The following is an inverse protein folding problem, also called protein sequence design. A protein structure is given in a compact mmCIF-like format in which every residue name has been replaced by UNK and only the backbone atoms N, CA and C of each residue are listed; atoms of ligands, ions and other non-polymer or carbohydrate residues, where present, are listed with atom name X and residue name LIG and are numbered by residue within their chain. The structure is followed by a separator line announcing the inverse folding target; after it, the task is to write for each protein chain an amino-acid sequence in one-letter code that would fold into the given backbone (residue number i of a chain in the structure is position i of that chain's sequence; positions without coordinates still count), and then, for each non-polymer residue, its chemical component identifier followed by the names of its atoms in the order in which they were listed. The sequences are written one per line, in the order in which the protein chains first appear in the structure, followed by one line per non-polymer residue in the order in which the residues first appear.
data_IF_267028506871
#
_entry.id   IF_267028506871
#
_cell.length_a   1.000
_cell.length_b   1.000
_cell.length_c   1.000
_cell.angle_alpha   90.00
_cell.angle_beta   90.00
_cell.angle_gamma   90.00
#
_symmetry.space_group_name_H-M   'P 1'
#
loop_
_entity.id
_entity.type
_entity.pdbx_description
1 polymer ?
#
# COMPACT_ATOMS: atom_id res chain seq x y z
N UNK A 1 27.76 -37.39 -28.20
CA UNK A 1 27.27 -37.02 -26.63
C UNK A 1 27.90 -36.06 -25.66
N UNK A 2 29.23 -35.89 -26.21
CA UNK A 2 29.92 -34.82 -25.41
C UNK A 2 29.04 -33.45 -25.73
N UNK A 3 28.47 -33.47 -27.14
CA UNK A 3 28.08 -31.58 -26.92
C UNK A 3 26.43 -31.16 -25.90
N UNK A 4 26.36 -32.64 -25.89
CA UNK A 4 24.63 -32.76 -25.06
C UNK A 4 25.17 -32.68 -23.72
N UNK A 5 26.38 -33.30 -23.40
CA UNK A 5 26.23 -33.08 -21.79
C UNK A 5 26.97 -31.34 -21.76
N UNK A 6 27.83 -30.83 -22.54
CA UNK A 6 28.07 -29.61 -22.20
C UNK A 6 27.09 -28.89 -22.43
N UNK A 7 25.94 -28.55 -23.35
CA UNK A 7 24.65 -27.66 -22.97
C UNK A 7 23.92 -27.84 -22.04
N UNK A 8 23.96 -29.11 -21.16
CA UNK A 8 23.51 -29.97 -20.08
C UNK A 8 24.37 -28.22 -18.88
N UNK A 9 25.63 -28.87 -19.05
CA UNK A 9 26.25 -28.03 -17.96
C UNK A 9 26.24 -26.53 -17.86
N UNK A 10 26.03 -25.63 -19.57
CA UNK A 10 26.22 -24.27 -19.25
C UNK A 10 24.64 -24.40 -18.91
N UNK A 11 23.33 -24.95 -18.96
CA UNK A 11 21.96 -24.82 -18.78
C UNK A 11 21.99 -24.71 -17.32
N UNK A 12 22.74 -25.41 -16.47
CA UNK A 12 22.93 -25.84 -15.24
C UNK A 12 23.39 -24.69 -14.44
N UNK A 13 24.78 -24.03 -14.87
CA UNK A 13 25.27 -23.21 -14.63
C UNK A 13 24.52 -21.71 -14.89
N UNK A 14 23.65 -21.35 -15.72
CA UNK A 14 22.39 -20.59 -15.62
C UNK A 14 21.62 -20.40 -14.55
N UNK A 15 21.11 -21.24 -14.36
CA UNK A 15 20.11 -21.80 -13.08
C UNK A 15 20.62 -21.45 -11.74
N UNK A 16 21.96 -21.24 -11.20
CA UNK A 16 22.78 -20.82 -9.96
C UNK A 16 22.60 -19.62 -10.11
N UNK A 17 22.13 -18.85 -10.85
CA UNK A 17 22.46 -17.09 -10.48
C UNK A 17 20.80 -16.67 -9.51
N UNK A 18 20.83 -17.40 -8.75
CA UNK A 18 20.06 -17.08 -7.48
C UNK A 18 20.34 -15.24 -7.55
N UNK A 19 19.01 -14.28 -8.16
CA UNK A 19 19.01 -12.97 -7.62
C UNK A 19 19.18 -12.76 -5.88
N UNK A 20 19.99 -12.34 -5.11
CA UNK A 20 19.55 -12.07 -4.17
C UNK A 20 19.51 -10.93 -3.73
N UNK A 21 17.90 -10.46 -4.00
CA UNK A 21 17.35 -9.25 -3.80
C UNK A 21 17.69 -8.91 -2.51
N UNK A 22 19.26 -8.43 -1.87
CA UNK A 22 18.86 -7.83 -1.08
C UNK A 22 18.22 -6.47 -0.78
N UNK A 23 17.17 -6.47 -0.12
CA UNK A 23 16.29 -5.34 0.63
C UNK A 23 17.60 -4.30 0.71
N UNK A 24 17.59 -3.28 0.96
CA UNK A 24 18.36 -2.01 0.84
C UNK A 24 17.18 -2.06 2.37
N UNK A 25 18.35 -1.77 3.31
CA UNK A 25 17.80 -1.05 4.42
C UNK A 25 16.99 0.30 3.81
N UNK A 26 15.77 0.84 3.80
CA UNK A 26 15.50 2.35 3.59
C UNK A 26 16.13 3.24 4.48
N UNK A 27 17.24 4.21 3.93
CA UNK A 27 17.32 5.08 5.13
C UNK A 27 16.36 5.59 5.73
N UNK A 28 16.54 5.91 7.25
CA UNK A 28 15.04 6.76 7.72
C UNK A 28 15.26 7.71 7.17
N UNK A 29 13.72 8.52 6.64
CA UNK A 29 13.11 9.59 6.14
C UNK A 29 13.70 10.59 6.74
N UNK A 30 14.27 10.98 6.08
CA UNK A 30 14.65 12.46 7.03
C UNK A 30 13.72 13.57 7.13
N UNK A 31 13.22 14.09 7.93
CA UNK A 31 11.99 15.63 7.76
C UNK A 31 12.52 16.22 7.79
N UNK A 32 12.05 16.94 6.74
CA UNK A 32 12.58 18.55 6.67
C UNK A 32 11.80 19.25 7.90
N UNK A 33 11.86 20.80 8.16
CA UNK A 33 11.67 21.53 9.21
C UNK A 33 10.23 21.72 9.30
N UNK A 34 9.16 21.62 8.34
CA UNK A 34 7.98 21.73 8.22
C UNK A 34 7.56 20.66 8.26
N UNK A 35 7.91 19.34 8.05
CA UNK A 35 7.15 18.11 8.75
C UNK A 35 7.73 17.73 9.83
N UNK A 36 8.74 18.32 10.61
CA UNK A 36 9.24 18.00 11.77
C UNK A 36 8.52 18.93 12.54
N UNK A 37 7.71 19.88 12.51
CA UNK A 37 6.60 20.98 12.97
C UNK A 37 5.84 20.42 13.37
N UNK A 38 5.05 20.01 11.76
CA UNK A 38 4.17 19.16 12.38
C UNK A 38 3.74 17.69 13.40
N UNK A 39 4.61 17.09 13.12
CA UNK A 39 5.12 15.71 14.00
C UNK A 39 5.32 15.91 15.36
N UNK A 40 5.24 17.00 15.44
CA UNK A 40 5.76 17.11 17.10
C UNK A 40 4.50 18.03 17.67
N UNK A 41 3.40 18.91 16.27
CA UNK A 41 2.32 19.66 17.14
C UNK A 41 1.36 17.90 17.04
N UNK A 42 1.49 16.57 16.53
CA UNK A 42 0.62 15.75 16.66
C UNK A 42 0.74 14.76 17.89
N UNK A 43 1.79 15.09 18.47
CA UNK A 43 2.39 14.41 19.39
C UNK A 43 1.36 14.78 21.09
N UNK A 44 1.01 16.29 20.64
CA UNK A 44 -0.17 16.72 21.54
C UNK A 44 -1.51 16.67 21.51
N UNK A 45 -1.48 15.24 20.23
CA UNK A 45 -3.17 14.89 20.01
C UNK A 45 -3.10 13.94 19.95
N UNK A 46 -4.40 13.42 21.26
CA UNK A 46 -4.38 12.31 22.05
C UNK A 46 -6.09 11.21 20.93
N UNK A 47 -6.66 12.02 20.59
CA UNK A 47 -8.18 11.60 18.99
C UNK A 47 -7.43 10.56 18.43
N UNK A 48 -7.69 9.77 18.21
CA UNK A 48 -8.26 8.84 16.57
C UNK A 48 -9.47 8.73 16.20
N UNK A 49 -9.43 8.19 14.67
CA UNK A 49 -11.18 8.28 14.20
C UNK A 49 -10.47 7.00 13.41
N UNK A 50 -11.65 6.11 13.55
CA UNK A 50 -11.39 5.14 12.68
C UNK A 50 -12.47 4.91 11.98
N UNK A 51 -12.68 5.00 10.22
CA UNK A 51 -13.87 5.28 9.42
C UNK A 51 -14.03 3.75 9.21
N UNK A 52 -15.03 3.46 9.14
CA UNK A 52 -15.51 1.77 9.01
C UNK A 52 -16.21 1.78 7.70
N UNK A 53 -16.51 1.31 6.42
CA UNK A 53 -17.29 1.11 5.21
C UNK A 53 -17.15 -0.54 4.57
N UNK A 54 -18.02 -0.50 4.29
CA UNK A 54 -17.82 -1.99 3.47
C UNK A 54 -16.98 -2.15 2.28
N UNK A 55 -17.14 -1.26 1.54
CA UNK A 55 -16.23 -1.36 0.06
C UNK A 55 -15.17 -0.50 -0.21
N UNK A 56 -14.47 -0.46 -0.84
CA UNK A 56 -13.30 0.33 -1.21
C UNK A 56 -14.36 1.68 -1.99
N UNK A 57 -14.25 3.10 -2.13
CA UNK A 57 -14.92 4.33 -2.38
C UNK A 57 -15.90 4.65 -1.39
N UNK A 58 -17.01 4.06 -0.92
CA UNK A 58 -17.46 4.34 0.34
C UNK A 58 -16.92 5.34 1.51
N UNK A 59 -15.99 5.81 1.62
CA UNK A 59 -14.88 6.89 2.48
C UNK A 59 -15.42 7.82 2.35
N UNK A 60 -15.76 8.76 3.12
CA UNK A 60 -15.13 9.97 2.81
C UNK A 60 -13.97 10.85 3.12
N UNK A 61 -13.30 10.74 1.98
CA UNK A 61 -11.78 10.98 2.17
C UNK A 61 -11.55 12.46 2.74
N UNK A 62 -12.49 13.49 2.48
CA UNK A 62 -12.35 14.92 2.79
C UNK A 62 -12.81 14.90 4.67
N UNK A 63 -13.43 14.15 4.65
CA UNK A 63 -13.48 14.01 6.55
C UNK A 63 -12.34 13.15 6.86
N UNK A 64 -11.30 12.50 6.11
CA UNK A 64 -10.40 11.37 6.31
C UNK A 64 -9.18 12.54 6.32
N UNK A 65 -9.13 13.40 5.25
CA UNK A 65 -8.14 14.34 5.24
C UNK A 65 -8.28 15.60 6.41
N UNK A 66 -8.95 15.94 6.43
CA UNK A 66 -9.35 17.12 7.09
C UNK A 66 -9.03 16.17 8.73
N UNK A 67 -9.68 15.17 9.63
CA UNK A 67 -9.23 14.61 10.65
C UNK A 67 -7.23 14.25 10.44
N UNK A 68 -6.77 13.50 9.77
CA UNK A 68 -5.03 13.67 9.83
C UNK A 68 -4.63 14.80 9.40
N UNK A 69 -5.21 15.89 8.91
CA UNK A 69 -3.92 16.71 8.22
C UNK A 69 -4.64 18.01 8.75
N UNK A 70 -5.59 18.88 9.18
CA UNK A 70 -6.41 19.33 9.96
C UNK A 70 -6.55 19.63 11.29
N UNK A 71 -6.49 18.64 11.46
CA UNK A 71 -7.15 18.16 13.52
C UNK A 71 -5.43 17.30 13.73
N UNK A 72 -4.59 17.07 12.60
CA UNK A 72 -3.72 16.11 13.24
C UNK A 72 -3.35 14.46 13.85
N UNK A 73 -4.92 14.28 13.87
CA UNK A 73 -5.33 12.96 14.48
C UNK A 73 -5.58 11.83 13.60
N UNK A 74 -4.38 10.81 14.67
CA UNK A 74 -4.37 9.33 13.80
C UNK A 74 -5.56 8.71 13.18
N UNK A 75 -5.61 9.13 11.68
CA UNK A 75 -6.85 8.37 11.43
C UNK A 75 -6.93 7.53 10.26
N UNK A 76 -7.82 6.53 10.04
CA UNK A 76 -7.89 5.15 9.75
C UNK A 76 -9.10 5.13 8.45
N UNK A 77 -9.21 4.12 7.84
CA UNK A 77 -9.77 3.88 6.97
C UNK A 77 -10.19 2.13 7.19
N UNK A 78 -11.09 1.78 7.40
CA UNK A 78 -11.31 0.39 7.52
C UNK A 78 -12.02 -0.30 6.58
N UNK A 79 -12.05 -1.21 5.25
CA UNK A 79 -12.74 -1.96 4.53
C UNK A 79 -13.24 -2.71 4.51
N UNK A 80 -14.50 -3.22 4.72
CA UNK A 80 -14.70 -4.87 4.61
C UNK A 80 -14.32 -5.75 3.48
N UNK A 81 -14.79 -5.21 2.59
CA UNK A 81 -13.82 -5.89 1.24
C UNK A 81 -12.58 -5.37 0.93
N UNK A 82 -11.88 -5.92 -0.32
CA UNK A 82 -10.95 -5.31 -0.74
C UNK A 82 -11.58 -5.05 -2.15
N UNK A 83 -12.77 -4.92 -2.74
CA UNK A 83 -13.72 -4.73 -3.41
C UNK A 83 -13.88 -5.97 -5.06
N UNK A 84 -13.52 -7.03 -4.71
CA UNK A 84 -13.40 -7.87 -5.32
C UNK A 84 -14.72 -8.35 -5.95
N UNK A 85 -15.81 -8.20 -5.80
CA UNK A 85 -16.67 -8.05 -5.90
C UNK A 85 -17.52 -7.27 -6.77
N UNK A 86 -16.48 -6.20 -7.32
CA UNK A 86 -17.18 -4.70 -8.18
C UNK A 86 -16.76 -5.01 -9.23
N UNK A 87 -17.09 -4.11 -10.43
CA UNK A 87 -16.59 -4.11 -12.09
C UNK A 87 -16.01 -3.49 -11.94
N UNK A 88 -14.69 -3.80 -13.18
CA UNK A 88 -13.72 -3.01 -13.38
C UNK A 88 -14.58 -2.38 -15.28
N UNK A 89 -14.61 -0.95 -15.29
CA UNK A 89 -15.39 -0.43 -16.06
C UNK A 89 -14.00 -0.13 -17.27
N UNK A 90 -12.73 -0.50 -16.68
CA UNK A 90 -11.59 0.21 -17.40
C UNK A 90 -10.87 -1.07 -18.02
N UNK A 91 -11.02 -2.19 -17.96
CA UNK A 91 -10.29 -3.62 -17.90
C UNK A 91 -11.10 -4.55 -17.76
N UNK A 92 -10.45 -5.66 -18.01
CA UNK A 92 -10.93 -7.18 -17.93
C UNK A 92 -10.95 -8.25 -16.61
N UNK A 93 -10.47 -6.91 -15.72
CA UNK A 93 -9.98 -7.69 -14.33
C UNK A 93 -11.18 -7.99 -13.21
N UNK A 94 -11.25 -9.01 -12.70
CA UNK A 94 -12.52 -9.61 -11.67
C UNK A 94 -11.81 -10.25 -10.57
N UNK A 95 -12.61 -10.39 -10.03
CA UNK A 95 -12.21 -11.24 -8.39
C UNK A 95 -10.80 -10.75 -7.38
N UNK A 96 -10.30 -11.53 -7.59
CA UNK A 96 -9.10 -11.07 -7.02
C UNK A 96 -7.49 -10.15 -7.36
N UNK A 97 -8.33 -10.27 -8.62
CA UNK A 97 -7.76 -9.17 -9.67
C UNK A 97 -7.71 -8.06 -9.24
N UNK A 98 -8.90 -7.28 -9.69
CA UNK A 98 -9.73 -6.42 -8.93
C UNK A 98 -9.74 -5.88 -7.72
N UNK A 99 -9.50 -6.70 -6.88
CA UNK A 99 -9.07 -6.24 -5.19
C UNK A 99 -7.89 -5.96 -5.24
N UNK A 100 -6.70 -6.71 -6.10
CA UNK A 100 -5.42 -6.06 -5.80
C UNK A 100 -5.43 -4.52 -6.39
N UNK A 101 -6.01 -4.24 -7.73
CA UNK A 101 -6.14 -2.83 -8.58
C UNK A 101 -6.71 -2.05 -7.17
N UNK A 102 -8.16 -2.26 -6.21
CA UNK A 102 -8.56 -1.48 -5.57
C UNK A 102 -8.00 -0.86 -4.09
N UNK A 103 -7.48 -2.45 -3.77
CA UNK A 103 -6.28 -2.06 -2.95
C UNK A 103 -4.99 -0.82 -2.96
N UNK A 104 -4.61 -0.83 -4.07
CA UNK A 104 -3.51 0.25 -5.12
C UNK A 104 -4.17 1.34 -4.76
N UNK A 105 -5.44 1.37 -5.32
CA UNK A 105 -5.94 2.52 -5.59
C UNK A 105 -6.10 3.20 -4.34
N UNK A 106 -7.28 2.73 -3.01
CA UNK A 106 -6.70 3.15 -1.61
C UNK A 106 -5.69 3.53 -1.21
N UNK A 107 -4.55 2.68 -0.92
CA UNK A 107 -3.39 3.12 -0.81
C UNK A 107 -2.85 4.06 -1.45
N UNK A 108 -3.01 4.61 -2.48
CA UNK A 108 -3.23 5.50 -3.37
C UNK A 108 -3.53 6.72 -2.78
N UNK A 109 -5.16 6.86 -2.18
CA UNK A 109 -5.73 7.51 -1.10
C UNK A 109 -5.22 8.00 -0.07
N UNK A 110 -4.99 6.88 0.62
CA UNK A 110 -4.06 7.19 1.75
C UNK A 110 -3.02 8.14 1.94
N UNK A 111 -2.17 7.86 0.45
CA UNK A 111 -0.85 8.61 0.46
C UNK A 111 -1.31 10.66 0.36
N UNK A 112 -2.78 10.46 -0.42
CA UNK A 112 -3.17 11.99 -0.57
C UNK A 112 -3.68 12.47 0.80
N UNK A 113 -4.54 12.02 1.65
CA UNK A 113 -5.31 12.32 2.96
C UNK A 113 -4.37 12.19 3.96
N UNK A 114 -3.79 11.37 4.08
CA UNK A 114 -2.36 10.97 5.39
C UNK A 114 -3.22 9.86 6.27
N UNK A 115 -4.42 9.31 5.92
CA UNK A 115 -5.29 8.38 6.40
C UNK A 115 -4.23 6.76 6.70
N UNK A 116 -4.32 5.95 7.48
CA UNK A 116 -4.01 4.53 7.03
C UNK A 116 -4.88 3.38 7.11
N UNK A 117 -4.95 2.82 5.65
CA UNK A 117 -5.34 1.94 5.34
C UNK A 117 -5.60 0.29 5.55
N UNK A 118 -6.95 0.30 6.32
CA UNK A 118 -7.01 -1.59 6.73
C UNK A 118 -8.15 -1.81 5.90
N UNK A 119 -7.60 -3.60 6.10
CA UNK A 119 -9.21 -4.08 5.69
C UNK A 119 -9.42 -5.26 6.51
N UNK A 120 -10.49 -5.95 6.13
CA UNK A 120 -10.87 -7.54 7.09
C UNK A 120 -10.86 -8.67 6.79
N UNK A 121 -10.36 -8.73 4.90
CA UNK A 121 -10.34 -10.11 4.10
C UNK A 121 -9.17 -10.05 3.28
#
# INVERSE_FOLDING_TARGET
MARKILCLFLLLSLSSFTFFVVAQPQSPRTLNAAELRLAIKKLSVLGSVLFIAAHPDDENTAFLAYMAKGRLMRSAYLAVTRGEGGQNLLGAEQGDLMGVIRTQELLAARRIDGAEQYFTS
#
